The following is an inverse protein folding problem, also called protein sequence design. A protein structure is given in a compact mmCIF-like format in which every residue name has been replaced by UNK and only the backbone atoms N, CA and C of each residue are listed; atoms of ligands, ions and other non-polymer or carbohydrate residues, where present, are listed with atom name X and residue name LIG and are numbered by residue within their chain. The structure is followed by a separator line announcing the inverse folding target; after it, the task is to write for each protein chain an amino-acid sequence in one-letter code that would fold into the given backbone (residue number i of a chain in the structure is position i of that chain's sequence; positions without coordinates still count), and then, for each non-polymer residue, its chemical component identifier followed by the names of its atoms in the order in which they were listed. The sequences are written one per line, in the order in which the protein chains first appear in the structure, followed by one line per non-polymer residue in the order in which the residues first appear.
data_IF_015950796842
#
_entry.id   IF_015950796842
#
_cell.length_a   1.000
_cell.length_b   1.000
_cell.length_c   1.000
_cell.angle_alpha   90.00
_cell.angle_beta   90.00
_cell.angle_gamma   90.00
#
_symmetry.space_group_name_H-M   'P 1'
#
loop_
_entity.id
_entity.type
_entity.pdbx_description
1 polymer ?
#
# COMPACT_ATOMS: atom_id res chain seq x y z
N UNK A 1 -1.51 15.32 2.65
CA UNK A 1 -0.42 14.57 2.74
C UNK A 1 -0.04 14.06 4.28
N UNK A 2 -0.33 12.64 4.04
CA UNK A 2 0.15 12.35 5.61
C UNK A 2 1.40 11.27 5.75
N UNK A 3 2.20 11.40 6.48
CA UNK A 3 3.40 10.09 6.79
C UNK A 3 2.99 9.64 8.06
N UNK A 4 3.43 8.32 7.84
CA UNK A 4 3.22 6.91 8.27
C UNK A 4 4.57 6.54 8.60
N UNK A 5 5.39 6.88 10.05
CA UNK A 5 6.60 6.62 10.28
C UNK A 5 6.61 5.22 11.11
N UNK A 6 6.96 3.79 10.94
CA UNK A 6 6.38 2.75 11.59
C UNK A 6 6.72 2.62 13.29
N UNK A 7 7.96 3.40 13.30
CA UNK A 7 8.44 3.31 14.38
C UNK A 7 7.51 4.36 15.93
N UNK A 8 7.01 5.16 15.43
CA UNK A 8 6.00 5.63 15.90
C UNK A 8 4.73 5.31 16.77
N UNK A 9 4.65 4.14 15.52
CA UNK A 9 2.70 3.99 15.55
C UNK A 9 2.66 2.27 16.05
N UNK A 10 4.04 1.39 16.50
CA UNK A 10 4.10 0.44 17.12
C UNK A 10 3.61 -0.72 16.10
N UNK A 11 3.29 -0.19 14.69
CA UNK A 11 2.64 -1.22 13.81
C UNK A 11 3.70 -1.44 12.62
N UNK A 12 3.65 -2.44 12.41
CA UNK A 12 4.85 -2.70 11.29
C UNK A 12 4.04 -3.43 10.07
N UNK A 13 4.61 -3.13 8.95
CA UNK A 13 4.84 -4.20 7.70
C UNK A 13 5.76 -5.60 7.78
N UNK A 14 5.09 -6.50 7.86
CA UNK A 14 3.84 -6.94 6.94
C UNK A 14 2.40 -7.41 7.42
N UNK A 15 2.64 -6.72 9.20
CA UNK A 15 1.33 -7.15 10.04
C UNK A 15 0.09 -6.55 9.64
N UNK A 16 -0.72 -6.88 9.22
CA UNK A 16 -2.43 -6.42 8.47
C UNK A 16 -2.74 -5.27 9.30
N UNK A 17 -2.43 -5.31 10.43
CA UNK A 17 -3.22 -4.68 11.56
C UNK A 17 -2.73 -2.73 10.96
N UNK A 18 -1.16 -2.77 10.78
CA UNK A 18 -0.44 -1.37 10.12
C UNK A 18 -1.83 -0.91 8.63
N UNK A 19 -1.74 -1.37 7.91
CA UNK A 19 -2.94 -1.46 7.04
C UNK A 19 -4.38 -1.10 7.20
N UNK A 20 -4.62 -1.39 8.33
CA UNK A 20 -5.97 -1.26 8.93
C UNK A 20 -5.99 0.38 9.71
N UNK A 21 -4.90 0.23 10.38
CA UNK A 21 -4.84 1.41 11.31
C UNK A 21 -4.53 3.04 10.20
N UNK A 22 -4.54 2.73 9.15
CA UNK A 22 -4.16 3.61 8.03
C UNK A 22 -5.54 3.93 7.22
N UNK A 23 -5.95 2.92 6.68
CA UNK A 23 -7.41 2.98 6.32
C UNK A 23 -8.20 3.74 7.27
N UNK A 24 -8.33 3.43 8.43
CA UNK A 24 -8.95 3.70 9.47
C UNK A 24 -9.09 5.19 9.90
N UNK A 25 -7.42 5.65 10.06
CA UNK A 25 -7.65 7.23 10.28
C UNK A 25 -7.19 7.80 9.11
N UNK A 26 -7.09 7.65 7.76
CA UNK A 26 -7.32 8.02 6.53
C UNK A 26 -9.24 8.23 6.40
N UNK A 27 -10.06 7.38 7.31
CA UNK A 27 -11.13 6.99 6.66
C UNK A 27 -11.26 6.91 5.20
N UNK A 28 -10.55 5.75 4.81
CA UNK A 28 -10.67 5.34 3.16
C UNK A 28 -11.12 3.59 3.34
N UNK A 29 -11.79 3.33 1.67
CA UNK A 29 -12.32 2.29 1.69
C UNK A 29 -10.90 1.64 1.23
N UNK A 30 -10.52 -0.01 1.36
CA UNK A 30 -9.19 -0.45 1.15
C UNK A 30 -9.45 -0.73 -0.63
N UNK A 31 -10.82 -0.61 -1.24
CA UNK A 31 -10.71 -1.11 -2.83
C UNK A 31 -10.37 0.16 -3.27
N UNK A 32 -10.46 1.04 -2.90
CA UNK A 32 -9.85 2.90 -3.17
C UNK A 32 -8.74 2.82 -2.90
N UNK A 33 -8.17 2.15 -2.52
CA UNK A 33 -6.67 2.25 -1.70
C UNK A 33 -5.78 1.88 -2.60
N UNK A 34 -4.54 2.22 -3.10
CA UNK A 34 -3.30 1.82 -3.43
C UNK A 34 -2.10 1.39 -2.66
N UNK A 35 -1.59 0.46 -2.66
CA UNK A 35 0.10 0.12 -2.02
C UNK A 35 0.78 -0.42 -2.86
N UNK A 36 1.97 0.54 -2.99
CA UNK A 36 2.73 0.11 -3.56
C UNK A 36 4.44 0.04 -2.66
N UNK A 37 5.37 -1.22 -2.73
CA UNK A 37 5.63 -1.74 -2.25
C UNK A 37 6.93 -2.53 -2.81
N UNK A 38 8.43 -2.89 -2.80
CA UNK A 38 8.96 -3.95 -3.38
C UNK A 38 9.20 -5.10 -2.08
N UNK A 39 8.60 -5.01 -1.12
CA UNK A 39 8.85 -6.52 -0.41
C UNK A 39 7.21 -7.34 -0.69
N UNK A 40 7.44 -8.20 -1.11
CA UNK A 40 5.76 -9.32 -1.83
C UNK A 40 5.23 -9.56 -0.74
N UNK A 41 6.09 -10.03 0.40
CA UNK A 41 4.89 -10.07 2.15
C UNK A 41 3.94 -8.95 2.34
N UNK A 42 4.73 -7.50 1.55
CA UNK A 42 3.94 -6.52 2.09
C UNK A 42 2.76 -6.31 1.75
N UNK A 43 3.07 -6.64 0.13
CA UNK A 43 2.26 -6.76 -0.97
C UNK A 43 1.33 -7.80 -0.84
N UNK A 44 1.22 -9.03 -0.37
CA UNK A 44 0.45 -10.13 0.06
C UNK A 44 -0.37 -9.53 1.47
N UNK A 45 0.11 -8.92 2.08
CA UNK A 45 -0.67 -8.74 3.47
C UNK A 45 -1.72 -7.20 3.13
N UNK A 46 -1.14 -6.04 2.55
CA UNK A 46 -2.24 -5.00 2.14
C UNK A 46 -3.34 -5.75 0.94
N UNK A 47 -2.70 -6.86 0.00
CA UNK A 47 -4.19 -7.12 -0.28
C UNK A 47 -4.86 -8.64 -0.26
N UNK A 48 -4.39 -9.01 1.61
CA UNK A 48 -5.10 -9.74 1.72
C UNK A 48 -6.54 -8.91 2.90
N UNK A 49 -6.44 -7.51 2.42
CA UNK A 49 -7.50 -6.83 3.01
C UNK A 49 -8.13 -5.87 1.69
N UNK A 50 -8.10 -6.36 0.47
CA UNK A 50 -8.86 -5.84 -0.74
C UNK A 50 -8.28 -4.42 -0.90
N UNK A 51 -6.48 -4.15 -0.59
CA UNK A 51 -6.06 -2.70 -0.78
C UNK A 51 -5.73 -3.15 -2.38
N UNK A 52 -5.78 -2.40 -3.40
CA UNK A 52 -4.47 -3.16 -4.89
C UNK A 52 -3.09 -2.52 -4.28
N UNK A 53 -2.79 -3.38 -5.27
CA UNK A 53 -1.40 -3.50 -4.36
C UNK A 53 -0.40 -3.49 -5.97
N UNK A 54 0.74 -3.22 -5.91
CA UNK A 54 1.96 -3.21 -6.87
C UNK A 54 3.13 -3.31 -6.31
N UNK A 55 3.49 -4.52 -7.01
CA UNK A 55 4.96 -4.87 -6.03
C UNK A 55 6.11 -4.48 -7.29
N UNK A 56 6.84 -3.16 -6.63
CA UNK A 56 8.00 -2.60 -7.12
C UNK A 56 9.24 -3.28 -7.34
N UNK A 57 9.88 -3.91 -7.71
CA UNK A 57 10.93 -4.59 -7.63
C UNK A 57 12.84 -3.56 -8.43
N UNK A 58 12.00 -2.63 -8.89
CA UNK A 58 13.41 -1.89 -9.66
C UNK A 58 13.35 -2.52 -10.94
N UNK A 59 13.09 -3.72 -10.93
CA UNK A 59 13.49 -4.47 -12.17
C UNK A 59 12.02 -4.25 -13.35
N UNK A 60 10.85 -3.78 -13.17
CA UNK A 60 9.65 -4.32 -13.92
C UNK A 60 9.56 -2.41 -14.33
N UNK A 61 10.22 -2.31 -15.92
CA UNK A 61 10.09 -1.09 -16.45
C UNK A 61 8.75 -0.87 -16.74
N UNK A 62 8.52 0.48 -15.52
CA UNK A 62 7.80 1.25 -16.17
C UNK A 62 5.75 1.55 -16.63
N UNK A 63 5.84 0.46 -17.43
CA UNK A 63 5.00 1.12 -17.97
C UNK A 63 3.20 0.64 -17.24
N UNK A 64 3.46 -0.53 -16.06
CA UNK A 64 2.30 -0.69 -15.18
C UNK A 64 1.95 0.09 -13.95
N UNK A 65 3.28 0.95 -13.87
CA UNK A 65 3.45 2.20 -12.29
C UNK A 65 2.70 3.62 -13.15
N UNK A 66 3.34 3.79 -14.53
CA UNK A 66 2.83 5.28 -14.84
C UNK A 66 1.36 4.91 -15.22
N UNK A 67 0.94 3.66 -15.31
CA UNK A 67 -0.80 3.22 -16.39
C UNK A 67 -1.60 3.45 -14.76
N UNK A 68 -0.74 3.12 -13.40
CA UNK A 68 -1.72 2.71 -12.17
C UNK A 68 -1.64 3.79 -11.59
N UNK A 69 -1.01 5.67 -12.17
CA UNK A 69 -1.07 6.32 -12.00
C UNK A 69 -1.42 7.26 -12.29
N UNK A 70 -1.64 6.81 -14.08
CA UNK A 70 -2.56 7.84 -14.86
C UNK A 70 -4.44 7.44 -14.66
N UNK A 71 -4.64 6.52 -14.03
CA UNK A 71 -5.80 5.88 -13.68
C UNK A 71 -6.35 6.47 -12.41
N UNK A 72 -5.22 7.24 -11.48
CA UNK A 72 -5.64 7.60 -10.16
C UNK A 72 -5.86 9.13 -10.35
N UNK A 73 -4.98 10.00 -11.08
CA UNK A 73 -5.92 11.29 -11.26
C UNK A 73 -6.74 11.82 -12.25
#
# INVERSE_FOLDING_TARGET
DSVYVSNEIHHYKPNPSFFRHILEKENVEAEKTYFIDDISENIASAASLNIKTLHYTGENKDEKVDKAFDKLI
#
